data_IF_455153519066
#
_entry.id   IF_455153519066
#
_cell.length_a   1.000
_cell.length_b   1.000
_cell.length_c   1.000
_cell.angle_alpha   90.00
_cell.angle_beta   90.00
_cell.angle_gamma   90.00
#
_symmetry.space_group_name_H-M   'P 1'
#
loop_
_entity.id
_entity.type
_entity.pdbx_description
1 polymer ?
#
# COMPACT_ATOMS: atom_id res chain seq x y z
N UNK A 1 -1.41 -9.52 -17.16
CA UNK A 1 -0.47 -8.36 -17.00
C UNK A 1 -1.34 -8.32 -15.39
N UNK A 2 -0.48 -7.90 -14.24
CA UNK A 2 -0.80 -7.75 -12.77
C UNK A 2 -2.13 -6.98 -12.71
N UNK A 3 -1.50 -5.39 -13.33
CA UNK A 3 -2.65 -4.68 -13.33
C UNK A 3 -4.03 -4.90 -13.98
N UNK A 4 -4.12 -5.83 -14.69
CA UNK A 4 -5.62 -5.60 -15.26
C UNK A 4 -5.91 -7.10 -14.21
N UNK A 5 -5.60 -8.09 -13.44
CA UNK A 5 -5.84 -8.54 -12.34
C UNK A 5 -6.26 -7.82 -11.43
N UNK A 6 -5.44 -6.88 -10.95
CA UNK A 6 -6.35 -6.17 -9.79
C UNK A 6 -7.41 -5.03 -10.57
N UNK A 7 -7.40 -5.00 -11.23
CA UNK A 7 -8.52 -3.53 -11.84
C UNK A 7 -10.07 -4.32 -11.85
N UNK A 8 -9.75 -5.99 -12.42
CA UNK A 8 -10.91 -6.89 -12.12
C UNK A 8 -11.18 -7.20 -10.78
N UNK A 9 -10.20 -7.66 -10.73
CA UNK A 9 -10.59 -7.75 -8.56
C UNK A 9 -11.05 -6.42 -7.99
N UNK A 10 -10.64 -5.22 -8.08
CA UNK A 10 -11.38 -4.04 -7.52
C UNK A 10 -12.92 -3.69 -8.34
N UNK A 11 -13.16 -4.09 -9.50
CA UNK A 11 -14.62 -3.84 -9.86
C UNK A 11 -15.54 -5.56 -9.25
N UNK A 12 -14.87 -6.80 -8.52
CA UNK A 12 -15.90 -7.06 -7.93
C UNK A 12 -15.75 -7.02 -6.53
N UNK A 13 -14.91 -6.59 -5.99
CA UNK A 13 -14.60 -6.03 -4.35
C UNK A 13 -14.20 -4.49 -4.25
N UNK A 14 -15.13 -3.21 -4.44
CA UNK A 14 -14.68 -2.12 -4.40
C UNK A 14 -14.36 -1.39 -3.02
N UNK A 15 -14.87 -2.18 -1.68
CA UNK A 15 -14.45 -2.17 -0.86
C UNK A 15 -13.14 -2.29 -0.38
N UNK A 16 -12.47 -2.97 -1.06
CA UNK A 16 -11.21 -3.67 -0.21
C UNK A 16 -10.35 -2.36 -0.82
N UNK A 17 -9.09 -1.93 -0.16
CA UNK A 17 -8.53 -1.19 -0.33
C UNK A 17 -7.42 -1.42 -0.87
N UNK A 18 -6.95 -2.79 -0.31
CA UNK A 18 -5.70 -3.44 -1.20
C UNK A 18 -5.74 -3.33 -2.85
N UNK A 19 -6.95 -3.44 -3.54
CA UNK A 19 -6.90 -3.53 -4.97
C UNK A 19 -6.53 -1.85 -5.59
N UNK A 20 -6.78 -0.80 -5.36
CA UNK A 20 -6.84 0.31 -5.88
C UNK A 20 -5.45 0.87 -5.51
N UNK A 21 -4.87 0.08 -4.45
CA UNK A 21 -3.35 0.48 -3.74
C UNK A 21 -2.36 -0.30 -4.64
N UNK A 22 -2.83 -1.82 -4.97
CA UNK A 22 -1.76 -2.13 -5.86
C UNK A 22 -1.84 -1.71 -7.21
N UNK A 23 -3.19 -1.31 -7.75
CA UNK A 23 -2.83 -0.91 -9.10
C UNK A 23 -2.05 0.52 -9.32
N UNK A 24 -2.35 1.22 -8.57
CA UNK A 24 -1.65 2.91 -8.23
C UNK A 24 -0.11 2.36 -8.10
N UNK A 25 0.47 1.13 -7.67
CA UNK A 25 1.91 0.66 -7.36
C UNK A 25 2.53 0.15 -8.50
N UNK A 26 1.50 -0.33 -9.22
CA UNK A 26 1.87 -0.90 -10.62
C UNK A 26 1.88 0.28 -11.88
N UNK A 27 0.92 1.29 -11.78
CA UNK A 27 1.09 2.36 -12.63
C UNK A 27 2.62 3.34 -12.43
N UNK A 28 2.71 3.28 -11.10
CA UNK A 28 3.95 3.93 -10.55
C UNK A 28 5.62 3.40 -10.98
N UNK A 29 5.25 1.77 -11.03
CA UNK A 29 6.91 1.14 -11.41
C UNK A 29 6.67 1.06 -13.03
N UNK A 30 5.35 2.01 -13.90
CA UNK A 30 5.80 1.67 -15.21
C UNK A 30 5.96 3.06 -15.55
N UNK A 31 6.23 4.06 -14.55
CA UNK A 31 6.36 5.11 -14.63
C UNK A 31 5.13 6.07 -15.47
N UNK A 32 4.00 5.48 -15.41
CA UNK A 32 2.91 6.08 -15.48
C UNK A 32 2.26 6.87 -14.33
N UNK A 33 3.09 8.19 -13.89
CA UNK A 33 2.21 9.13 -12.99
C UNK A 33 1.17 9.68 -13.12
N UNK A 34 1.20 10.51 -14.15
CA UNK A 34 -0.22 10.72 -15.12
C UNK A 34 -1.55 9.87 -14.43
N UNK A 35 -1.70 8.97 -15.42
CA UNK A 35 -2.20 7.88 -15.38
C UNK A 35 -2.88 7.29 -13.72
N UNK A 36 -1.95 7.39 -12.81
CA UNK A 36 -1.59 6.79 -11.61
C UNK A 36 -2.98 8.28 -10.67
N UNK A 37 -2.30 9.38 -11.03
CA UNK A 37 -3.18 10.49 -10.01
C UNK A 37 -4.78 10.16 -10.87
N UNK A 38 -4.78 10.58 -12.34
CA UNK A 38 -6.51 10.00 -12.98
C UNK A 38 -6.78 8.90 -12.03
N UNK A 39 -6.59 7.87 -12.08
CA UNK A 39 -7.13 6.89 -11.16
C UNK A 39 -7.44 7.09 -9.43
N UNK A 40 -6.30 7.77 -8.86
CA UNK A 40 -6.59 7.88 -7.77
C UNK A 40 -7.58 9.08 -7.30
N UNK A 41 -7.91 10.24 -8.07
CA UNK A 41 -8.65 10.84 -8.17
C UNK A 41 -9.85 10.67 -7.81
N UNK A 42 -10.19 9.19 -8.69
CA UNK A 42 -11.08 8.60 -8.72
C UNK A 42 -11.92 7.91 -7.65
N UNK A 43 -10.58 7.49 -7.00
CA UNK A 43 -10.86 6.31 -5.91
C UNK A 43 -11.12 7.02 -4.41
N UNK A 44 -10.33 8.80 -4.45
CA UNK A 44 -10.27 9.13 -3.18
C UNK A 44 -11.64 9.68 -3.25
N UNK A 45 -12.28 9.75 -4.05
CA UNK A 45 -13.62 10.53 -4.00
C UNK A 45 -14.72 10.19 -3.38
N UNK A 46 -14.90 11.47 -2.46
CA UNK A 46 -16.34 11.02 -1.39
C UNK A 46 -15.80 9.94 0.01
N UNK A 47 -14.15 10.11 -0.04
CA UNK A 47 -13.76 9.03 1.40
C UNK A 47 -13.13 10.54 1.98
N UNK A 48 -13.79 9.72 3.40
CA UNK A 48 -12.96 10.67 4.87
C UNK A 48 -11.47 11.20 4.55
N UNK A 49 -11.06 12.10 4.64
CA UNK A 49 -9.81 12.58 4.29
C UNK A 49 -9.11 12.14 5.68
N UNK A 50 -9.69 12.23 6.58
CA UNK A 50 -8.79 11.34 8.05
C UNK A 50 -8.54 10.38 8.17
N UNK A 51 -9.15 9.42 7.43
CA UNK A 51 -9.22 7.21 7.08
C UNK A 51 -7.42 7.43 7.19
N UNK A 52 -7.13 5.90 7.28
CA UNK A 52 -6.07 5.55 7.01
C UNK A 52 -5.76 5.32 5.64
N UNK A 53 -7.43 5.00 4.88
CA UNK A 53 -6.68 4.65 3.97
C UNK A 53 -6.42 5.93 2.29
N UNK A 54 -7.58 6.79 2.87
CA UNK A 54 -7.52 8.35 2.39
C UNK A 54 -6.11 8.79 2.00
N UNK A 55 -4.96 8.84 3.32
CA UNK A 55 -4.12 9.28 3.67
C UNK A 55 -2.60 8.38 2.83
N UNK A 56 -2.86 6.89 2.78
CA UNK A 56 -2.10 6.11 2.22
C UNK A 56 -2.23 6.18 0.45
N UNK A 57 -4.02 6.92 0.02
CA UNK A 57 -3.82 6.73 -1.34
C UNK A 57 -2.86 7.98 -1.85
N UNK A 58 -3.90 9.55 -1.05
CA UNK A 58 -2.94 10.39 -1.36
C UNK A 58 -1.33 10.35 -0.96
N UNK A 59 -1.34 9.77 0.04
CA UNK A 59 0.99 9.13 -0.34
C UNK A 59 1.13 8.96 -1.44
N UNK A 60 0.72 7.63 -2.39
CA UNK A 60 0.56 7.23 -3.42
C UNK A 60 0.61 8.41 -4.83
N UNK A 61 -0.32 9.84 -4.31
CA UNK A 61 -1.15 10.37 -5.04
C UNK A 61 0.20 11.42 -5.20
N UNK A 62 0.27 11.96 -4.29
CA UNK A 62 1.68 13.16 -4.30
C UNK A 62 3.18 12.15 -4.55
N UNK A 63 3.32 11.41 -4.28
CA UNK A 63 4.50 11.00 -4.24
C UNK A 63 5.72 11.08 -3.54
N UNK A 64 5.31 12.13 -1.79
CA UNK A 64 5.96 12.65 -1.00
C UNK A 64 5.87 11.63 0.45
N UNK A 65 6.94 12.01 0.90
CA UNK A 65 7.22 11.56 2.31
C UNK A 65 5.88 12.36 3.34
N UNK A 66 5.09 11.50 4.17
CA UNK A 66 4.07 12.57 5.08
C UNK A 66 4.12 11.96 6.02
N UNK A 67 4.37 12.42 7.31
CA UNK A 67 4.34 11.85 8.55
C UNK A 67 3.07 11.06 9.22
N UNK A 68 2.09 11.83 8.76
CA UNK A 68 1.10 11.07 9.21
C UNK A 68 0.64 10.26 8.80
N UNK A 69 1.21 9.40 8.20
CA UNK A 69 0.70 7.87 7.34
C UNK A 69 1.39 7.32 8.58
N UNK A 70 2.98 7.42 9.04
CA UNK A 70 3.47 6.47 9.80
C UNK A 70 2.66 6.70 11.51
N UNK A 71 1.98 7.67 11.88
CA UNK A 71 1.35 7.70 12.89
C UNK A 71 -0.01 7.11 12.67
N UNK A 72 -0.93 7.49 11.53
CA UNK A 72 -2.05 6.39 11.58
C UNK A 72 -1.98 5.35 11.47
N UNK A 73 -0.85 4.74 10.78
CA UNK A 73 -0.50 2.92 10.93
C UNK A 73 -0.59 2.69 12.60
N UNK A 74 0.54 3.48 13.27
CA UNK A 74 0.73 3.01 14.63
C UNK A 74 -0.39 3.23 15.35
N UNK A 75 -1.60 3.83 15.08
CA UNK A 75 -2.62 4.21 15.91
C UNK A 75 -3.62 3.12 15.43
N UNK A 76 -3.56 2.56 14.36
CA UNK A 76 -4.81 1.68 13.62
C UNK A 76 -5.15 0.72 14.71
N UNK A 77 -6.02 -0.06 15.56
CA UNK A 77 -6.14 -1.16 16.26
C UNK A 77 -6.64 -2.45 15.05
N UNK A 78 -7.17 -2.15 14.29
CA UNK A 78 -7.83 -3.07 12.83
C UNK A 78 -6.33 -4.11 13.14
N UNK A 79 -5.72 -5.12 12.99
CA UNK A 79 -4.47 -5.53 12.65
C UNK A 79 -4.32 -6.11 11.24
N UNK A 80 -5.41 -6.61 10.66
CA UNK A 80 -5.27 -6.83 8.89
C UNK A 80 -5.30 -5.10 8.67
N UNK A 81 -5.91 -4.47 8.84
CA UNK A 81 -5.87 -2.85 8.07
C UNK A 81 -4.41 -2.29 8.43
N UNK A 82 -3.47 -2.69 9.42
CA UNK A 82 -2.46 -2.19 9.78
C UNK A 82 -1.80 -2.38 9.07
N UNK A 83 -1.74 -4.02 8.81
CA UNK A 83 -1.38 -4.80 8.08
C UNK A 83 -0.58 -4.59 6.86
N UNK A 84 -2.10 -4.71 6.34
CA UNK A 84 -1.73 -3.35 4.81
C UNK A 84 -1.25 -2.94 4.68
N UNK A 85 -1.95 -1.59 5.11
CA UNK A 85 -1.36 -0.21 5.45
C UNK A 85 0.40 -0.19 5.62
N UNK A 86 0.84 -1.14 6.53
CA UNK A 86 2.73 -1.19 6.69
C UNK A 86 3.00 -1.77 5.66
N UNK A 87 2.14 -2.60 4.42
CA UNK A 87 2.74 -3.23 3.37
C UNK A 87 3.25 -2.26 2.07
N UNK A 88 2.13 -1.61 2.06
CA UNK A 88 1.83 -0.12 1.15
C UNK A 88 3.07 0.86 1.99
N UNK A 89 2.87 1.25 2.89
CA UNK A 89 3.79 2.31 3.20
C UNK A 89 5.13 1.52 2.98
N UNK A 90 5.58 0.40 3.34
CA UNK A 90 7.06 -0.36 2.67
C UNK A 90 7.46 -0.55 1.26
N UNK A 91 6.00 -0.77 0.49
CA UNK A 91 6.46 -0.32 -0.99
C UNK A 91 6.66 0.25 -1.07
N UNK A 92 5.67 1.90 -0.98
CA UNK A 92 6.18 3.48 -1.38
C UNK A 92 7.14 3.50 -0.97
N UNK A 93 7.87 3.51 0.01
CA UNK A 93 9.51 3.34 0.21
C UNK A 93 10.61 3.17 -0.61
N UNK A 94 9.85 1.36 -0.96
CA UNK A 94 11.14 0.37 -1.56
C UNK A 94 11.08 1.29 -3.04
N UNK A 95 9.90 2.00 -3.61
CA UNK A 95 9.86 2.63 -4.91
C UNK A 95 10.95 3.55 -5.06
N UNK A 96 11.17 4.34 -4.09
CA UNK A 96 11.89 5.61 -3.64
C UNK A 96 12.82 5.73 -3.53
N UNK A 97 13.58 3.99 -3.54
CA UNK A 97 14.81 3.91 -2.96
C UNK A 97 15.38 4.13 -1.46
N UNK A 98 14.34 4.10 -0.37
CA UNK A 98 14.41 3.71 0.68
C UNK A 98 14.32 2.26 1.74
N UNK A 99 15.65 1.57 1.07
CA UNK A 99 15.18 0.17 0.98
C UNK A 99 15.01 -0.43 2.88
N UNK A 100 15.96 0.58 4.01
CA UNK A 100 16.05 0.31 4.70
C UNK A 100 14.35 0.26 5.83
N UNK A 101 13.59 1.98 5.27
CA UNK A 101 12.64 1.60 5.51
C UNK A 101 11.55 0.69 4.98
N UNK A 102 11.68 0.49 3.87
CA UNK A 102 10.45 -0.52 3.41
C UNK A 102 11.21 -2.13 4.11
N UNK A 103 12.36 -2.50 4.31
CA UNK A 103 12.66 -3.55 4.90
C UNK A 103 11.97 -3.79 6.66
N UNK A 104 11.74 -2.91 7.12
CA UNK A 104 11.47 -2.39 8.66
C UNK A 104 10.00 -3.20 8.30
N UNK A 105 9.27 -1.81 7.26
CA UNK A 105 7.86 -2.25 7.33
C UNK A 105 7.34 -3.56 7.26
N UNK A 106 7.90 -4.35 6.21
CA UNK A 106 8.03 -5.70 5.75
C UNK A 106 7.80 -6.63 7.50
N UNK A 107 9.41 -6.34 7.80
CA UNK A 107 9.99 -7.26 9.00
C UNK A 107 8.38 -7.26 10.00
N UNK A 108 8.07 -6.00 10.16
CA UNK A 108 7.34 -5.46 11.13
C UNK A 108 5.83 -6.03 10.86
N UNK A 109 5.28 -6.28 9.60
CA UNK A 109 4.02 -6.94 9.06
C UNK A 109 3.74 -8.33 9.69
N UNK A 110 5.44 -8.92 9.55
CA UNK A 110 5.63 -10.71 10.10
C UNK A 110 5.01 -10.88 11.34
N UNK A 111 5.94 -9.49 12.18
CA UNK A 111 5.43 -9.73 13.90
C UNK A 111 4.32 -9.24 14.24
N UNK A 112 2.96 -9.07 13.73
CA UNK A 112 2.11 -9.03 13.56
C UNK A 112 1.18 -10.69 14.00
N UNK A 113 1.63 -11.44 13.14
CA UNK A 113 1.46 -12.67 12.94
C UNK A 113 -0.21 -13.11 12.65
N UNK A 114 -0.39 -12.51 11.51
CA UNK A 114 -2.05 -12.35 11.24
C UNK A 114 -1.99 -11.96 9.68
N UNK A 115 -1.79 -13.67 8.95
CA UNK A 115 -1.68 -13.99 8.04
C UNK A 115 -2.96 -13.94 7.23
N UNK A 116 -3.90 -13.55 7.61
CA UNK A 116 -5.63 -13.10 6.80
C UNK A 116 -4.90 -12.58 5.47
N UNK A 117 -4.37 -11.98 5.27
CA UNK A 117 -4.84 -10.69 4.24
C UNK A 117 -3.24 -10.87 3.04
N UNK A 118 -3.34 -10.97 1.88
CA UNK A 118 -2.56 -11.34 1.03
C UNK A 118 -1.22 -10.55 1.48
N UNK A 119 -1.42 -9.35 1.45
CA UNK A 119 0.31 -8.53 1.56
C UNK A 119 0.86 -9.01 2.92
N UNK A 120 0.76 -10.28 3.50
CA UNK A 120 1.63 -10.66 4.63
C UNK A 120 2.15 -11.93 3.96
N UNK A 121 2.32 -12.12 2.78
CA UNK A 121 2.72 -13.43 2.16
C UNK A 121 3.79 -12.49 1.13
N UNK A 122 3.35 -11.37 0.42
CA UNK A 122 4.00 -10.69 -0.06
C UNK A 122 5.27 -9.67 0.99
N UNK A 123 5.11 -9.55 1.71
CA UNK A 123 6.09 -8.96 2.74
C UNK A 123 6.79 -10.57 3.28
N UNK A 124 6.26 -11.33 3.58
CA UNK A 124 6.93 -12.79 4.08
C UNK A 124 8.12 -12.92 2.34
N UNK A 125 7.65 -12.88 1.50
CA UNK A 125 8.43 -12.95 0.13
C UNK A 125 9.93 -11.73 -0.06
N UNK A 126 9.22 -10.87 -0.07
CA UNK A 126 9.92 -9.66 -0.07
C UNK A 126 11.00 -9.78 1.23
N UNK A 127 10.84 -10.09 2.25
CA UNK A 127 11.76 -10.27 3.40
C UNK A 127 12.79 -11.80 2.93
N UNK A 128 12.25 -12.56 2.36
CA UNK A 128 13.10 -13.74 2.03
C UNK A 128 13.98 -13.52 0.91
N UNK A 129 14.16 -12.91 0.07
CA UNK A 129 14.75 -12.13 -0.80
C UNK A 129 15.75 -11.43 -0.56
N UNK A 130 15.36 -10.42 0.18
CA UNK A 130 16.26 -9.60 0.71
C UNK A 130 17.18 -10.12 2.08
N UNK A 131 17.20 -11.02 2.25
CA UNK A 131 18.30 -12.14 2.94
C UNK A 131 18.92 -13.31 2.65
N UNK A 132 18.43 -13.30 1.21
CA UNK A 132 19.82 -14.19 1.11
C UNK A 132 20.77 -13.29 0.50
#
# INVERSE_FOLDING_TARGET
EARAAFEKAYTAYSDNISYPLMIAATYLKENKTKECKNFLTKVMKNRPTDSIEYVMLRLYYDGLADQRVAQKIANESNKNLKGKMMYYYGLFNEMHGNDVQAKKYYTDILALNSPMFFEYRLAEWAVGESMK
#
